data_IF_266663276223
#
_entry.id   IF_266663276223
#
_cell.length_a   1.000
_cell.length_b   1.000
_cell.length_c   1.000
_cell.angle_alpha   90.00
_cell.angle_beta   90.00
_cell.angle_gamma   90.00
#
_symmetry.space_group_name_H-M   'P 1'
#
loop_
_entity.id
_entity.type
_entity.pdbx_description
1 polymer ?
#
# COMPACT_ATOMS: atom_id res chain seq x y z
N UNK A 1 -16.61 -10.06 -0.74
CA UNK A 1 -16.21 -8.62 -0.38
C UNK A 1 -14.42 -8.58 -1.00
N UNK A 2 -14.51 -7.59 -1.74
CA UNK A 2 -13.27 -6.97 -2.20
C UNK A 2 -13.01 -5.63 -1.58
N UNK A 3 -11.54 -5.27 -1.88
CA UNK A 3 -11.27 -3.82 -1.66
C UNK A 3 -11.39 -2.83 -2.99
N UNK A 4 -12.03 -1.49 -2.16
CA UNK A 4 -12.45 -0.63 -2.85
C UNK A 4 -11.80 0.68 -2.53
N UNK A 5 -10.93 0.57 -1.74
CA UNK A 5 -10.38 1.29 -1.35
C UNK A 5 -9.13 1.04 0.23
N UNK A 6 -8.05 2.29 0.43
CA UNK A 6 -7.37 2.07 1.01
C UNK A 6 -6.74 3.43 1.69
N UNK A 7 -6.54 3.28 3.62
CA UNK A 7 -5.59 4.38 3.87
C UNK A 7 -4.92 4.21 4.95
N UNK A 8 -3.80 5.02 5.47
CA UNK A 8 -3.04 4.94 6.96
C UNK A 8 -3.89 5.33 8.18
N UNK A 9 -3.82 4.80 9.47
CA UNK A 9 -4.84 5.36 10.33
C UNK A 9 -3.85 4.85 11.78
N UNK A 10 -4.06 5.96 12.23
CA UNK A 10 -2.74 6.03 13.52
C UNK A 10 -3.75 5.76 14.25
N UNK A 11 -4.14 4.18 15.34
CA UNK A 11 -4.40 4.19 16.52
C UNK A 11 -3.84 3.20 17.37
N UNK A 12 -3.96 3.03 18.76
CA UNK A 12 -3.56 2.29 19.65
C UNK A 12 -1.84 2.10 19.38
N UNK A 13 -1.16 3.84 19.36
CA UNK A 13 0.06 3.89 19.26
C UNK A 13 1.05 3.07 17.59
N UNK A 14 -0.39 2.64 17.29
CA UNK A 14 0.34 2.34 15.59
C UNK A 14 -0.56 2.80 14.49
N UNK A 15 0.94 2.40 13.23
CA UNK A 15 0.24 2.79 12.15
C UNK A 15 -0.32 1.89 11.30
N UNK A 16 -1.81 1.31 10.93
CA UNK A 16 -2.35 0.81 10.49
C UNK A 16 -2.55 0.85 8.69
N UNK A 17 -2.82 0.18 7.75
CA UNK A 17 -3.45 -0.03 6.91
C UNK A 17 -4.71 -0.20 7.20
N UNK A 18 -5.77 0.62 6.77
CA UNK A 18 -7.42 0.16 6.74
C UNK A 18 -7.70 0.24 5.68
N UNK A 19 -8.29 -1.06 5.52
CA UNK A 19 -9.31 -1.26 4.37
C UNK A 19 -10.37 -0.80 4.02
N UNK A 20 -11.13 -0.50 2.80
CA UNK A 20 -12.71 -0.26 2.79
C UNK A 20 -12.97 -1.78 1.51
N UNK A 21 -14.09 -2.61 1.68
CA UNK A 21 -14.59 -3.15 1.21
C UNK A 21 -16.06 -2.92 0.42
N UNK A 22 -16.34 -3.75 -0.50
CA UNK A 22 -17.45 -3.27 -0.93
C UNK A 22 -17.95 -4.62 -1.70
N UNK A 23 -19.62 -5.28 -1.97
CA UNK A 23 -19.63 -6.65 -2.35
C UNK A 23 -19.94 -6.39 -3.87
N UNK A 24 -18.90 -7.38 -4.25
CA UNK A 24 -19.00 -7.64 -5.76
C UNK A 24 -19.84 -7.97 -6.37
N UNK A 25 -19.81 -7.35 -7.78
CA UNK A 25 -21.50 -7.78 -8.53
C UNK A 25 -20.98 -8.22 -10.05
N UNK A 26 -21.40 -8.79 -10.58
CA UNK A 26 -21.48 -9.13 -11.85
C UNK A 26 -20.60 -7.65 -12.70
N UNK A 27 -19.95 -7.69 -13.80
CA UNK A 27 -19.25 -6.66 -14.35
C UNK A 27 -17.93 -5.86 -13.87
N UNK A 28 -17.55 -6.77 -12.66
CA UNK A 28 -16.81 -5.81 -11.72
C UNK A 28 -17.35 -4.88 -11.08
N UNK A 29 -18.69 -5.12 -10.89
CA UNK A 29 -19.48 -3.58 -10.22
C UNK A 29 -19.44 -4.09 -8.70
N UNK A 30 -19.83 -2.75 -8.15
CA UNK A 30 -20.05 -2.99 -6.54
C UNK A 30 -20.91 -2.50 -6.53
N UNK A 31 -21.88 -3.52 -5.32
CA UNK A 31 -23.64 -3.13 -5.14
C UNK A 31 -23.11 -1.67 -3.84
N UNK A 32 -24.10 -0.85 -4.65
CA UNK A 32 -24.46 0.47 -4.48
C UNK A 32 -24.85 0.27 -2.65
N UNK A 33 -24.01 1.46 -2.12
CA UNK A 33 -24.53 1.29 -0.52
C UNK A 33 -23.58 -0.29 0.28
N UNK A 34 -22.98 -1.35 -0.02
CA UNK A 34 -22.13 -1.85 0.34
C UNK A 34 -20.92 -1.64 0.89
N UNK A 35 -20.75 -0.60 0.35
CA UNK A 35 -19.35 0.15 0.85
C UNK A 35 -18.89 0.41 2.00
N UNK A 36 -17.61 -0.11 2.71
CA UNK A 36 -17.46 0.40 4.45
C UNK A 36 -15.96 0.46 4.45
N UNK A 37 -15.23 0.89 5.47
CA UNK A 37 -14.50 0.66 6.11
C UNK A 37 -14.07 -0.32 7.59
N UNK A 38 -13.35 -1.70 7.17
CA UNK A 38 -13.51 -2.25 8.09
C UNK A 38 -12.90 -1.46 9.20
N UNK A 39 -13.43 -1.59 10.64
CA UNK A 39 -13.16 -1.17 11.58
C UNK A 39 -11.67 -1.99 11.85
N UNK A 40 -10.74 -1.04 12.32
CA UNK A 40 -9.29 -1.22 12.94
C UNK A 40 -9.81 -1.87 14.29
N UNK A 41 -8.92 -3.36 14.66
CA UNK A 41 -9.25 -4.01 15.85
C UNK A 41 -8.82 -2.79 17.06
N UNK A 42 -8.98 -3.00 18.39
CA UNK A 42 -8.33 -2.52 19.06
C UNK A 42 -6.80 -3.84 19.67
N UNK A 43 -5.92 -2.73 20.11
CA UNK A 43 -4.72 -3.31 20.52
C UNK A 43 -4.55 -2.71 21.79
N UNK A 44 -4.05 -3.44 22.90
CA UNK A 44 -3.14 -2.72 24.02
C UNK A 44 -1.82 -2.82 23.63
N UNK A 45 -1.05 -1.45 24.10
CA UNK A 45 0.43 -1.74 24.15
C UNK A 45 1.10 -1.61 25.78
N UNK A 46 1.92 -2.76 26.02
CA UNK A 46 2.53 -2.75 27.46
C UNK A 46 4.28 -2.81 27.22
N UNK A 47 4.43 -1.57 28.19
CA UNK A 47 6.10 -1.89 28.48
C UNK A 47 6.82 -3.16 29.13
N UNK A 48 5.65 -4.46 28.73
CA UNK A 48 6.55 -5.67 29.08
C UNK A 48 7.57 -5.93 27.93
N UNK A 49 9.15 -6.30 29.11
CA UNK A 49 10.31 -6.35 28.25
C UNK A 49 11.00 -4.97 27.77
N UNK A 50 12.36 -5.58 27.44
CA UNK A 50 12.84 -4.37 26.81
C UNK A 50 12.53 -3.33 25.80
N UNK A 51 11.47 -4.00 25.08
CA UNK A 51 11.07 -3.41 23.62
C UNK A 51 9.62 -2.84 23.63
N UNK A 52 9.06 -3.59 24.34
CA UNK A 52 7.25 -3.29 24.92
C UNK A 52 6.82 -4.60 23.58
N UNK A 53 5.37 -4.54 23.95
CA UNK A 53 4.66 -5.62 23.62
C UNK A 53 3.13 -5.20 23.17
N UNK A 54 3.22 -6.22 22.07
CA UNK A 54 1.28 -5.74 21.43
C UNK A 54 0.41 -6.38 22.04
N UNK A 55 -0.63 -6.49 22.15
CA UNK A 55 -2.25 -7.52 22.43
C UNK A 55 -2.89 -7.33 21.55
N UNK A 56 -3.40 -8.01 21.31
CA UNK A 56 -5.28 -7.84 20.61
C UNK A 56 -6.19 -7.75 21.47
N UNK A 57 -7.11 -7.16 21.91
CA UNK A 57 -8.18 -7.47 22.54
C UNK A 57 -8.98 -7.90 22.41
N UNK A 58 -9.81 -8.86 22.38
CA UNK A 58 -10.84 -9.90 22.54
C UNK A 58 -12.05 -9.64 23.42
N UNK A 59 -12.00 -8.83 24.47
CA UNK A 59 -12.86 -8.57 25.49
C UNK A 59 -12.54 -8.03 26.59
N UNK A 60 -13.39 -7.49 27.54
CA UNK A 60 -13.05 -6.94 29.28
C UNK A 60 -11.66 -7.50 29.50
N UNK A 61 -11.33 -9.10 29.72
CA UNK A 61 -10.66 -9.43 30.28
C UNK A 61 -9.53 -10.17 29.16
N UNK A 62 -9.48 -10.45 28.07
CA UNK A 62 -9.09 -11.69 27.07
C UNK A 62 -8.34 -10.34 26.27
N UNK A 63 -7.13 -11.14 26.55
CA UNK A 63 -6.29 -10.77 25.12
C UNK A 63 -4.93 -11.44 24.68
N UNK A 64 -4.92 -11.64 23.16
CA UNK A 64 -3.94 -12.56 22.54
C UNK A 64 -2.81 -11.41 22.45
N UNK A 65 -1.36 -12.19 22.47
CA UNK A 65 -0.09 -11.54 22.30
C UNK A 65 -0.19 -11.85 21.04
N UNK A 66 0.82 -10.40 20.59
CA UNK A 66 0.88 -10.20 18.92
C UNK A 66 2.51 -10.31 19.17
N UNK A 67 3.14 -11.17 17.84
CA UNK A 67 4.58 -11.77 17.78
C UNK A 67 5.00 -10.65 16.58
N UNK A 68 6.27 -9.92 17.34
CA UNK A 68 6.80 -8.36 16.65
C UNK A 68 7.62 -9.55 15.37
N UNK A 69 7.45 -8.77 14.69
CA UNK A 69 8.10 -8.94 13.38
C UNK A 69 7.17 -10.00 12.55
N UNK A 70 6.19 -10.22 12.54
CA UNK A 70 5.25 -10.64 12.06
C UNK A 70 3.59 -10.36 12.09
N UNK A 71 3.04 -9.90 13.45
CA UNK A 71 2.06 -9.33 13.51
C UNK A 71 2.07 -7.91 13.43
N UNK A 72 3.00 -6.94 13.86
CA UNK A 72 3.57 -5.58 14.16
C UNK A 72 4.55 -5.40 14.18
N UNK A 73 5.63 -4.05 13.89
CA UNK A 73 7.14 -3.75 13.89
C UNK A 73 7.23 -2.42 14.59
N UNK A 74 8.38 -2.24 15.61
CA UNK A 74 9.00 -0.83 15.81
C UNK A 74 9.74 -0.41 14.95
N UNK A 75 9.34 0.60 14.52
CA UNK A 75 10.53 1.13 13.19
C UNK A 75 11.55 1.59 14.10
N UNK A 76 12.88 0.69 14.26
CA UNK A 76 13.94 1.03 14.74
C UNK A 76 15.52 0.57 14.44
N UNK A 77 16.43 0.83 14.41
CA UNK A 77 17.64 0.51 14.43
C UNK A 77 17.62 0.11 12.57
N UNK A 78 18.15 -0.78 12.46
CA UNK A 78 17.86 -1.27 10.67
C UNK A 78 16.43 -1.39 10.16
N UNK A 79 15.53 -1.61 10.70
CA UNK A 79 14.57 -2.06 10.88
C UNK A 79 13.61 -0.63 10.72
N UNK A 80 13.83 0.02 9.59
CA UNK A 80 13.62 1.51 8.90
C UNK A 80 13.67 1.52 7.63
N UNK A 81 13.84 0.20 7.20
CA UNK A 81 13.60 0.33 5.16
C UNK A 81 12.48 0.21 4.65
N UNK A 82 12.04 1.01 4.12
CA UNK A 82 10.41 0.08 3.29
C UNK A 82 10.69 0.13 1.93
N UNK A 83 10.42 -0.69 1.68
CA UNK A 83 10.23 -1.15 -0.15
C UNK A 83 9.15 -0.47 -1.11
N UNK A 84 9.47 0.57 -1.85
CA UNK A 84 8.03 1.64 -2.95
C UNK A 84 7.99 1.09 -3.77
N UNK A 85 6.91 -0.21 -4.25
CA UNK A 85 6.41 -1.00 -4.96
C UNK A 85 4.55 -0.75 -5.16
N UNK A 86 4.63 -0.91 -6.56
CA UNK A 86 3.10 -1.14 -6.87
C UNK A 86 2.95 -2.85 -7.28
N UNK A 87 1.91 -3.20 -6.49
CA UNK A 87 1.90 -4.93 -6.67
C UNK A 87 0.47 -4.61 -7.26
N UNK A 88 0.38 -5.31 -8.83
CA UNK A 88 -0.54 -6.01 -9.35
C UNK A 88 -0.94 -7.22 -9.16
N UNK A 89 -2.28 -8.01 -9.05
CA UNK A 89 -2.31 -9.12 -9.17
C UNK A 89 -2.52 -9.72 -10.23
N UNK A 90 -2.27 -10.94 -10.82
CA UNK A 90 -2.03 -11.61 -11.82
C UNK A 90 -3.45 -11.11 -12.27
N UNK A 91 -3.43 -11.28 -13.96
CA UNK A 91 -5.02 -11.68 -14.55
C UNK A 91 -5.92 -12.14 -14.08
N UNK A 92 -7.47 -12.06 -14.51
CA UNK A 92 -8.38 -12.51 -13.66
C UNK A 92 -8.19 -13.27 -12.02
N UNK A 93 -7.69 -11.94 -11.40
CA UNK A 93 -7.54 -11.66 -10.03
C UNK A 93 -7.87 -10.17 -9.50
N UNK A 94 -8.48 -10.14 -8.41
CA UNK A 94 -8.83 -9.22 -7.61
C UNK A 94 -8.56 -9.09 -5.97
N UNK A 95 -8.10 -7.63 -5.82
CA UNK A 95 -7.48 -7.38 -4.27
C UNK A 95 -8.77 -7.85 -3.49
N UNK A 96 -8.46 -8.58 -2.35
CA UNK A 96 -9.15 -8.77 -1.38
C UNK A 96 -8.43 -8.52 0.10
N UNK A 97 -7.61 -8.12 0.06
CA UNK A 97 -6.25 -7.73 1.37
C UNK A 97 -5.28 -7.13 0.92
N UNK A 98 -4.54 -6.04 2.37
CA UNK A 98 -3.22 -5.13 2.19
C UNK A 98 -2.86 -5.65 3.44
N UNK A 99 -1.54 -6.10 3.61
CA UNK A 99 -0.89 -5.56 4.41
C UNK A 99 0.76 -5.16 4.61
N UNK A 100 1.54 -4.78 5.23
CA UNK A 100 3.19 -4.75 5.46
C UNK A 100 3.24 -6.31 5.40
N UNK A 101 4.56 -6.43 5.92
CA UNK A 101 5.18 -7.75 6.11
C UNK A 101 6.87 -7.47 5.31
N UNK A 102 7.69 -8.18 5.72
CA UNK A 102 9.30 -8.46 5.78
C UNK A 102 9.09 -8.98 4.77
N UNK A 103 10.70 -8.51 3.78
CA UNK A 103 10.84 -8.97 2.95
C UNK A 103 11.14 -10.80 2.63
N UNK A 104 11.95 -10.73 3.79
CA UNK A 104 12.60 -12.22 4.17
C UNK A 104 11.79 -12.45 5.41
N UNK A 105 11.96 -13.53 6.27
CA UNK A 105 11.64 -13.91 7.55
C UNK A 105 11.62 -12.95 8.67
N UNK A 106 10.29 -13.25 9.01
CA UNK A 106 10.21 -12.62 10.31
C UNK A 106 11.19 -12.38 11.52
N UNK A 107 12.21 -13.32 11.84
CA UNK A 107 13.51 -13.41 12.45
C UNK A 107 14.58 -12.70 11.87
N UNK A 108 14.48 -12.40 10.82
CA UNK A 108 15.67 -11.48 10.19
C UNK A 108 15.76 -10.65 10.40
N UNK A 109 16.68 -10.22 11.26
CA UNK A 109 16.23 -8.21 11.76
C UNK A 109 17.42 -7.38 10.84
N UNK A 110 18.64 -8.24 10.17
CA UNK A 110 19.16 -7.46 9.39
C UNK A 110 18.86 -7.22 7.97
N UNK A 111 19.30 -5.99 6.99
CA UNK A 111 19.03 -6.25 5.82
C UNK A 111 17.39 -6.67 5.08
N UNK A 112 16.36 -6.72 6.38
CA UNK A 112 15.18 -7.37 6.07
C UNK A 112 14.23 -5.65 5.85
N UNK A 113 14.01 -5.36 4.22
CA UNK A 113 12.84 -3.88 4.43
C UNK A 113 11.69 -4.68 4.69
N UNK A 114 10.64 -3.73 5.02
CA UNK A 114 9.34 -3.50 4.92
C UNK A 114 8.38 -3.31 3.65
N UNK A 115 7.83 -4.26 3.29
CA UNK A 115 7.09 -4.38 2.39
C UNK A 115 5.80 -4.33 1.84
N UNK A 116 4.66 -3.65 1.04
CA UNK A 116 2.92 -3.96 0.91
C UNK A 116 3.06 -5.41 0.05
N UNK A 117 2.15 -6.10 0.70
CA UNK A 117 1.93 -7.29 0.21
C UNK A 117 0.02 -7.32 -0.25
N UNK A 118 -0.53 -7.63 -1.02
CA UNK A 118 -1.36 -7.57 -1.46
C UNK A 118 -1.99 -9.09 -1.90
N UNK A 119 -3.27 -9.47 -0.78
CA UNK A 119 -4.33 -10.11 -0.75
C UNK A 119 -4.67 -10.65 -2.33
N UNK A 120 -4.28 -11.49 -3.29
CA UNK A 120 -5.12 -11.69 -4.34
C UNK A 120 -5.65 -13.24 -4.29
N UNK A 121 -6.99 -12.89 -5.36
CA UNK A 121 -7.56 -13.63 -5.22
C UNK A 121 -8.55 -13.92 -6.70
N UNK A 122 -8.82 -15.20 -7.15
CA UNK A 122 -9.06 -15.47 -8.61
C UNK A 122 -10.78 -15.32 -8.41
N UNK A 123 -11.36 -14.48 -9.49
CA UNK A 123 -12.48 -13.86 -9.56
C UNK A 123 -13.05 -14.15 -10.60
N UNK A 124 -14.57 -14.41 -10.94
CA UNK A 124 -15.04 -14.64 -11.87
C UNK A 124 -16.04 -13.41 -12.15
N UNK A 125 -15.63 -12.54 -13.45
CA UNK A 125 -15.92 -11.19 -13.86
C UNK A 125 -17.20 -10.64 -14.34
N UNK A 126 -17.71 -12.34 -14.77
CA UNK A 126 -19.93 -12.10 -15.39
C UNK A 126 -20.58 -12.61 -14.07
N UNK A 127 -19.93 -13.86 -13.10
CA UNK A 127 -20.93 -13.73 -12.03
C UNK A 127 -20.82 -12.90 -11.05
N UNK A 128 -19.43 -11.85 -11.10
CA UNK A 128 -19.51 -10.74 -10.03
C UNK A 128 -18.76 -11.95 -8.48
N UNK A 129 -18.31 -12.67 -8.49
CA UNK A 129 -17.83 -13.55 -7.08
C UNK A 129 -16.07 -13.91 -7.02
N UNK A 130 -15.53 -14.08 -5.89
CA UNK A 130 -14.49 -14.69 -5.46
C UNK A 130 -14.57 -16.01 -5.85
N UNK A 131 -13.94 -16.47 -6.66
CA UNK A 131 -13.77 -17.93 -7.10
C UNK A 131 -12.42 -18.95 -6.67
N UNK A 132 -12.66 -19.04 -4.98
CA UNK A 132 -11.41 -19.67 -4.31
C UNK A 132 -11.62 -21.51 -5.15
N UNK A 133 -10.56 -21.94 -5.97
CA UNK A 133 -10.30 -23.02 -6.40
C UNK A 133 -8.81 -23.99 -5.28
N UNK A 134 -9.06 -24.93 -5.25
CA UNK A 134 -7.74 -25.85 -5.04
C UNK A 134 -6.26 -25.47 -5.42
N UNK A 135 -6.23 -25.17 -6.85
CA UNK A 135 -4.99 -25.28 -7.71
C UNK A 135 -4.83 -23.52 -8.10
N UNK A 136 -5.83 -22.66 -7.39
CA UNK A 136 -5.75 -21.33 -7.54
C UNK A 136 -5.88 -20.52 -6.62
N UNK A 137 -5.34 -20.83 -5.50
CA UNK A 137 -5.86 -20.47 -4.10
C UNK A 137 -5.11 -19.10 -4.13
N UNK A 138 -6.48 -18.25 -3.01
CA UNK A 138 -6.10 -16.92 -2.53
C UNK A 138 -4.86 -17.03 -2.22
N UNK A 139 -3.63 -15.65 -2.39
CA UNK A 139 -2.08 -15.66 -1.89
C UNK A 139 -1.94 -14.43 -1.80
N UNK A 140 -0.69 -14.14 -0.85
CA UNK A 140 -0.27 -12.89 -0.68
C UNK A 140 1.03 -13.07 -1.78
N UNK A 141 1.12 -11.66 -2.54
CA UNK A 141 2.21 -11.46 -3.16
C UNK A 141 2.31 -10.16 -3.14
N UNK A 142 3.79 -10.24 -3.92
CA UNK A 142 4.26 -8.92 -3.69
C UNK A 142 5.45 -8.17 -4.53
N UNK A 143 6.08 -8.08 -4.67
CA UNK A 143 7.26 -7.61 -5.95
C UNK A 143 8.70 -7.88 -5.08
N UNK A 144 9.19 -8.92 -5.70
CA UNK A 144 10.28 -9.92 -5.54
C UNK A 144 11.33 -8.96 -6.87
N UNK A 145 12.47 -8.61 -6.35
CA UNK A 145 13.18 -7.21 -7.19
C UNK A 145 14.32 -8.34 -6.89
N UNK A 146 14.71 -8.96 -7.91
CA UNK A 146 16.45 -9.29 -8.15
C UNK A 146 17.16 -8.03 -8.29
N UNK A 147 16.28 -7.00 -8.68
CA UNK A 147 17.28 -5.61 -9.17
C UNK A 147 18.00 -4.92 -7.55
N UNK A 148 18.88 -4.17 -7.80
CA UNK A 148 19.27 -2.99 -6.83
C UNK A 148 18.57 -2.50 -6.80
N UNK A 149 17.71 -2.36 -5.43
CA UNK A 149 16.60 -0.58 -5.10
C UNK A 149 17.78 0.30 -4.98
N UNK A 150 17.11 1.22 -5.85
CA UNK A 150 17.92 2.72 -5.38
C UNK A 150 17.02 3.56 -3.67
N UNK A 151 18.13 3.93 -2.83
CA UNK A 151 17.26 4.51 -1.75
C UNK A 151 16.60 6.41 -2.48
N UNK A 152 15.41 6.78 -2.04
CA UNK A 152 15.25 8.04 -1.81
C UNK A 152 16.33 8.79 -0.83
N UNK A 153 16.52 10.02 -1.77
CA UNK A 153 17.76 10.86 -1.14
C UNK A 153 16.96 12.21 -0.35
N UNK A 154 17.87 11.96 0.67
CA UNK A 154 16.94 13.61 1.39
C UNK A 154 18.46 14.23 1.59
N UNK A 155 18.24 15.51 1.29
CA UNK A 155 19.45 16.33 1.85
C UNK A 155 18.79 17.34 2.68
N UNK A 156 19.83 17.33 4.48
CA UNK A 156 18.89 17.84 4.97
C UNK A 156 17.79 18.18 5.09
N UNK A 157 16.86 17.49 5.71
CA UNK A 157 15.73 17.17 5.17
C UNK A 157 14.56 17.86 6.05
N UNK A 158 13.71 18.79 5.64
CA UNK A 158 12.97 19.61 6.55
C UNK A 158 11.69 19.04 6.55
N UNK A 159 10.83 19.24 7.49
CA UNK A 159 9.45 19.40 7.94
C UNK A 159 8.34 19.26 6.33
N UNK A 160 7.63 17.98 6.15
CA UNK A 160 6.95 18.12 4.89
C UNK A 160 5.70 19.07 5.11
N UNK A 161 5.41 19.67 5.89
CA UNK A 161 4.37 20.39 6.15
C UNK A 161 5.38 22.04 5.85
N UNK A 162 6.10 22.03 5.65
CA UNK A 162 6.74 23.31 5.90
C UNK A 162 6.48 23.48 3.85
N UNK A 163 5.85 22.85 2.93
CA UNK A 163 5.95 23.13 1.54
C UNK A 163 4.88 22.45 1.19
N UNK A 164 4.05 22.82 0.46
CA UNK A 164 2.80 22.44 -0.44
C UNK A 164 3.55 21.71 -1.59
N UNK A 165 4.13 21.55 -2.17
CA UNK A 165 5.03 20.86 -3.38
C UNK A 165 5.33 19.71 -3.53
N UNK A 166 4.15 18.49 -3.32
CA UNK A 166 4.80 16.90 -3.33
C UNK A 166 4.77 16.11 -4.39
N UNK A 167 5.66 16.24 -5.21
CA UNK A 167 5.80 15.50 -6.11
C UNK A 167 5.16 13.93 -6.11
N UNK A 168 4.90 12.93 -6.84
CA UNK A 168 5.00 11.46 -6.54
C UNK A 168 6.15 11.12 -6.97
N UNK A 169 6.95 9.95 -6.58
CA UNK A 169 8.23 9.40 -7.54
C UNK A 169 7.58 8.29 -7.93
N UNK A 170 8.15 8.44 -9.05
CA UNK A 170 7.44 7.68 -10.22
C UNK A 170 8.63 6.43 -10.79
N UNK A 171 9.74 6.56 -10.52
CA UNK A 171 10.88 5.79 -10.61
C UNK A 171 10.81 3.89 -10.24
N UNK A 172 10.33 3.09 -10.54
CA UNK A 172 10.80 1.38 -9.96
C UNK A 172 11.55 0.96 -8.95
N UNK A 173 11.37 0.22 -7.94
CA UNK A 173 12.68 -0.16 -7.97
C UNK A 173 13.23 0.99 -6.54
N UNK A 174 11.93 1.43 -6.04
CA UNK A 174 12.90 2.13 -4.67
C UNK A 174 13.01 2.05 -3.20
N UNK A 175 13.62 2.46 -2.59
CA UNK A 175 12.97 2.11 -1.12
C UNK A 175 13.31 3.48 -0.16
N UNK A 176 12.79 3.41 1.04
CA UNK A 176 12.81 4.69 1.59
C UNK A 176 13.35 4.26 3.10
N UNK A 177 14.33 4.99 3.94
CA UNK A 177 14.48 5.10 4.88
C UNK A 177 13.98 5.85 5.86
N UNK A 178 13.17 5.50 7.20
CA UNK A 178 12.55 6.20 8.27
C UNK A 178 14.34 6.51 8.76
N UNK A 179 13.77 8.53 8.93
CA UNK A 179 15.32 8.82 9.35
C UNK A 179 15.11 10.17 10.61
N UNK A 180 15.60 10.69 11.08
CA UNK A 180 15.42 11.94 11.32
C UNK A 180 15.15 13.21 10.93
N UNK A 181 14.77 14.25 10.86
CA UNK A 181 14.55 15.43 9.87
C UNK A 181 16.32 16.28 10.48
N UNK A 182 16.27 17.15 9.73
CA UNK A 182 17.57 18.01 9.86
C UNK A 182 17.91 18.42 11.13
N UNK A 183 18.95 18.78 11.71
CA UNK A 183 19.15 19.05 13.20
C UNK A 183 19.56 20.63 13.17
N UNK A 184 19.50 21.12 12.28
CA UNK A 184 19.43 22.74 12.36
C UNK A 184 18.85 23.43 11.52
N UNK A 185 17.65 22.36 10.79
CA UNK A 185 16.20 22.89 10.98
C UNK A 185 15.07 22.31 11.36
N UNK A 186 14.91 21.57 12.66
CA UNK A 186 14.29 21.19 13.68
C UNK A 186 14.99 20.26 14.92
N UNK A 187 16.18 20.38 14.99
CA UNK A 187 16.77 19.75 15.85
C UNK A 187 16.40 17.84 16.04
N UNK A 188 16.15 17.73 14.73
CA UNK A 188 16.02 16.42 14.19
C UNK A 188 15.00 15.47 15.67
N UNK A 189 13.95 16.37 15.33
CA UNK A 189 13.03 16.18 16.61
C UNK A 189 12.02 15.11 15.57
N UNK A 190 11.90 15.55 14.32
CA UNK A 190 10.59 14.48 13.77
C UNK A 190 10.75 13.57 12.93
N UNK A 191 10.35 12.19 12.81
CA UNK A 191 10.71 11.43 12.00
C UNK A 191 9.73 11.44 10.88
N UNK A 192 10.98 11.49 9.73
CA UNK A 192 10.56 11.78 8.26
C UNK A 192 10.71 10.43 7.45
N UNK A 193 10.11 10.08 6.27
CA UNK A 193 8.48 10.72 5.80
C UNK A 193 7.67 11.18 6.56
N UNK A 194 6.50 11.47 6.52
CA UNK A 194 5.46 11.75 7.43
C UNK A 194 4.39 10.74 6.50
N UNK A 195 3.81 9.98 7.30
CA UNK A 195 2.29 9.39 6.63
C UNK A 195 1.28 10.21 6.18
N UNK A 196 0.78 10.10 4.83
CA UNK A 196 -0.53 10.28 4.06
C UNK A 196 -1.28 9.78 4.42
N UNK A 197 -1.94 10.32 5.37
CA UNK A 197 -3.48 9.66 6.24
C UNK A 197 -4.50 10.01 5.28
N UNK A 198 -4.36 10.17 3.92
CA UNK A 198 -5.88 10.71 3.18
C UNK A 198 -6.38 9.18 2.71
N UNK A 199 -7.53 9.03 2.66
CA UNK A 199 -8.42 8.53 2.11
C UNK A 199 -8.42 8.18 0.89
N UNK A 200 -7.81 7.60 0.33
CA UNK A 200 -7.71 6.42 -1.00
C UNK A 200 -8.57 5.60 -1.63
N UNK A 201 -9.53 6.17 -2.23
CA UNK A 201 -10.80 5.51 -2.91
C UNK A 201 -11.30 5.52 -4.61
N UNK A 202 -11.41 4.88 -4.95
CA UNK A 202 -12.62 4.84 -6.04
C UNK A 202 -13.92 5.70 -6.28
N UNK A 203 -14.33 6.91 -7.12
CA UNK A 203 -15.78 6.90 -7.30
C UNK A 203 -15.98 6.77 -9.08
N UNK A 204 -16.73 6.26 -9.31
CA UNK A 204 -17.43 5.32 -8.80
C UNK A 204 -16.78 4.39 -8.19
N UNK A 205 -17.44 3.62 -7.12
CA UNK A 205 -16.37 2.43 -6.32
C UNK A 205 -16.29 1.35 -7.33
N UNK A 206 -15.34 0.80 -7.51
CA UNK A 206 -15.10 -0.50 -8.28
C UNK A 206 -13.62 -1.32 -7.73
N UNK A 207 -13.68 -2.04 -7.96
CA UNK A 207 -12.76 -3.61 -7.13
C UNK A 207 -11.15 -3.54 -7.78
N UNK A 208 -10.54 -3.49 -7.17
CA UNK A 208 -8.72 -2.93 -7.42
C UNK A 208 -8.40 -4.38 -7.81
N UNK A 209 -7.27 -4.41 -9.18
CA UNK A 209 -6.14 -5.55 -9.51
C UNK A 209 -4.50 -4.89 -8.86
N UNK A 210 -4.80 -3.78 -8.00
CA UNK A 210 -3.41 -3.67 -7.42
C UNK A 210 -3.24 -2.63 -6.65
N UNK A 211 -2.13 -2.16 -5.52
CA UNK A 211 -2.35 -1.45 -4.82
C UNK A 211 -0.77 -0.98 -4.33
N UNK A 212 -0.22 0.40 -4.51
CA UNK A 212 1.09 0.93 -5.06
C UNK A 212 1.40 1.80 -3.38
N UNK A 213 2.41 1.45 -2.70
CA UNK A 213 2.95 2.06 -1.70
C UNK A 213 4.44 2.99 -2.41
N UNK A 214 4.14 4.56 -2.48
CA UNK A 214 5.34 5.43 -2.81
C UNK A 214 5.32 6.41 -2.17
N UNK A 215 6.51 6.97 -2.29
CA UNK A 215 7.16 8.42 -1.64
C UNK A 215 6.47 9.67 -2.60
N UNK A 216 5.93 10.50 -1.93
CA UNK A 216 5.55 11.81 -2.58
C UNK A 216 6.61 12.94 -1.74
N UNK A 217 7.44 13.46 -2.42
CA UNK A 217 7.72 15.19 -1.68
C UNK A 217 8.79 15.70 -2.98
N UNK A 218 9.35 17.20 -2.42
CA UNK A 218 9.82 17.94 -3.25
C UNK A 218 11.18 17.40 -4.00
N UNK A 219 11.32 17.63 -5.31
CA UNK A 219 12.13 16.87 -6.29
C UNK A 219 13.50 17.02 -5.98
N UNK A 220 13.77 17.78 -4.73
CA UNK A 220 15.45 18.24 -4.67
C UNK A 220 15.70 17.33 -3.34
N UNK A 221 14.71 17.45 -2.42
CA UNK A 221 14.63 16.15 -1.22
C UNK A 221 15.18 16.95 -0.32
N UNK A 222 14.96 18.50 -0.15
CA UNK A 222 15.08 19.55 0.79
C UNK A 222 13.94 18.99 2.12
N UNK A 223 12.91 18.31 1.79
CA UNK A 223 11.96 18.46 2.69
C UNK A 223 11.42 16.55 2.77
N UNK A 224 11.30 16.29 3.84
CA UNK A 224 10.87 14.64 4.15
C UNK A 224 10.24 13.93 3.48
N UNK A 225 8.97 14.67 2.35
CA UNK A 225 8.03 14.07 2.10
C UNK A 225 6.73 13.52 2.52
N UNK A 226 6.04 12.31 2.10
CA UNK A 226 5.14 11.44 2.89
C UNK A 226 5.23 10.20 1.81
N UNK A 227 4.73 9.23 2.51
CA UNK A 227 4.90 8.04 2.71
C UNK A 227 3.19 7.95 2.44
N UNK A 228 2.80 6.95 0.86
CA UNK A 228 1.67 7.67 0.48
C UNK A 228 1.45 6.13 -0.20
N UNK A 229 -0.35 5.62 -0.18
CA UNK A 229 -1.17 4.18 -1.16
C UNK A 229 -1.39 5.25 -2.61
N UNK A 230 -1.39 4.06 -3.35
CA UNK A 230 -2.72 4.18 -4.38
C UNK A 230 -3.08 3.42 -5.16
N UNK A 231 -4.54 2.99 -5.44
CA UNK A 231 -5.10 2.53 -6.65
C UNK A 231 -4.79 2.29 -7.71
N UNK A 232 -4.61 0.79 -8.07
CA UNK A 232 -5.11 0.24 -9.18
C UNK A 232 -6.55 -0.03 -9.50
N UNK A 233 -7.32 0.33 -10.19
CA UNK A 233 -9.03 0.39 -10.37
C UNK A 233 -8.78 -1.08 -11.50
N UNK A 234 -9.62 -1.79 -11.36
CA UNK A 234 -9.90 -2.75 -12.26
C UNK A 234 -9.57 -2.65 -14.04
N UNK A 235 -9.01 -3.29 -14.69
CA UNK A 235 -9.37 -2.89 -15.74
C UNK A 235 -10.20 -3.55 -16.68
N UNK A 236 -11.42 -3.48 -16.91
CA UNK A 236 -12.45 -4.29 -17.82
C UNK A 236 -12.26 -4.81 -19.07
N UNK A 237 -11.58 -4.01 -19.83
CA UNK A 237 -10.88 -4.32 -21.40
C UNK A 237 -10.75 -5.25 -21.26
N UNK A 238 -9.62 -6.28 -20.21
CA UNK A 238 -9.41 -7.68 -20.67
C UNK A 238 -10.00 -8.94 -20.45
N UNK A 239 -11.69 -8.32 -19.60
CA UNK A 239 -12.75 -9.32 -19.41
C UNK A 239 -14.01 -8.95 -20.37
N UNK A 240 -14.15 -7.90 -21.65
CA UNK A 240 -14.65 -7.81 -22.69
C UNK A 240 -14.44 -8.94 -23.53
N UNK A 241 -15.55 -9.99 -23.80
CA UNK A 241 -16.14 -11.00 -24.53
C UNK A 241 -16.32 -11.13 -25.20
N UNK A 242 -16.68 -9.44 -26.10
CA UNK A 242 -17.13 -9.03 -27.39
C UNK A 242 -15.96 -8.59 -27.97
N UNK A 243 -15.47 -9.27 -29.06
CA UNK A 243 -14.75 -8.11 -30.56
C UNK A 243 -15.06 -7.08 -30.49
N UNK A 244 -13.66 -6.49 -29.56
CA UNK A 244 -14.26 -4.61 -29.38
C UNK A 244 -13.85 -4.26 -30.87
N UNK A 245 -14.38 -3.39 -31.68
CA UNK A 245 -13.58 -3.24 -32.82
C UNK A 245 -12.27 -2.31 -32.84
N UNK A 246 -11.32 -3.25 -33.70
CA UNK A 246 -9.66 -2.44 -32.85
C UNK A 246 -9.57 -1.15 -32.70
N UNK A 247 -10.40 0.10 -33.57
CA UNK A 247 -10.49 1.33 -33.00
C UNK A 247 -10.99 1.71 -31.93
N UNK A 248 -12.10 0.80 -31.34
CA UNK A 248 -12.16 1.30 -30.03
C UNK A 248 -11.23 1.09 -28.78
N UNK A 249 -10.89 -0.25 -29.32
CA UNK A 249 -9.45 -0.90 -27.91
C UNK A 249 -8.56 0.04 -28.40
N UNK A 250 -8.08 0.65 -29.70
CA UNK A 250 -6.89 1.62 -29.38
C UNK A 250 -7.28 2.95 -29.18
N UNK A 251 -8.46 3.22 -29.06
CA UNK A 251 -9.21 4.49 -28.95
C UNK A 251 -8.96 4.24 -27.22
N UNK A 252 -9.60 3.62 -26.72
CA UNK A 252 -9.29 2.91 -25.26
C UNK A 252 -7.98 2.84 -24.64
N UNK A 253 -7.12 2.12 -25.17
CA UNK A 253 -5.56 1.93 -25.12
C UNK A 253 -4.92 3.28 -24.71
N UNK A 254 -5.23 4.19 -25.47
CA UNK A 254 -4.42 5.45 -26.05
C UNK A 254 -4.74 6.42 -25.17
N UNK A 255 -6.34 6.41 -24.30
CA UNK A 255 -7.13 7.04 -23.58
C UNK A 255 -6.49 6.95 -21.85
N UNK A 256 -6.47 5.70 -21.51
CA UNK A 256 -6.86 5.19 -20.40
C UNK A 256 -5.70 4.29 -20.23
N UNK A 257 -4.26 3.12 -20.92
CA UNK A 257 -3.28 3.09 -20.98
C UNK A 257 -2.11 3.91 -20.76
N UNK A 258 -2.10 4.94 -21.28
CA UNK A 258 -1.09 5.77 -21.52
C UNK A 258 -0.57 6.30 -20.18
N UNK A 259 0.65 5.74 -19.60
CA UNK A 259 0.89 6.08 -18.62
C UNK A 259 0.91 7.52 -17.77
N UNK A 260 0.76 7.93 -16.77
CA UNK A 260 0.31 9.31 -15.74
C UNK A 260 1.02 9.88 -16.52
N UNK A 261 1.41 10.97 -17.23
CA UNK A 261 2.02 12.07 -17.74
C UNK A 261 3.53 11.97 -17.36
N UNK A 262 4.05 11.70 -18.25
CA UNK A 262 5.67 11.82 -18.58
C UNK A 262 6.56 13.00 -18.79
N UNK A 263 6.78 13.81 -17.99
CA UNK A 263 7.02 15.33 -18.74
C UNK A 263 8.75 14.91 -18.53
N UNK A 264 9.58 14.22 -19.63
CA UNK A 264 10.55 14.09 -19.85
C UNK A 264 10.76 14.57 -21.32
N UNK A 265 11.04 15.82 -21.28
CA UNK A 265 11.77 16.89 -22.06
C UNK A 265 13.31 15.72 -22.50
N UNK A 266 13.39 15.29 -23.84
CA UNK A 266 14.53 14.67 -24.29
C UNK A 266 15.85 15.56 -24.65
N UNK A 267 17.46 15.17 -23.63
CA UNK A 267 18.08 16.14 -23.56
C UNK A 267 19.24 14.93 -23.53
#
# INVERSE_FOLDING_TARGET
>A
MVVTGVRFVQKDRMIHIQIREGKLQPEGRILKGSDRWLPVRQYEYTTAGENGSYSLVLGKKKREPLEMGRDFEFIRGDIRIFNLDDVLVPKDHIVVGVRFNHVKDWWIKQDNPIRIEVYSAPYDYEEGFVKVEYRDPVTWIAIDSDKKRTSVKFDHPDLPTKNGLNVPTLRPNLFVKIQESDLKKDAGQSTIPFWDIQDVVTSPSSPLQGIGFFHKGHRDGLYGGYLALRLHSLDFVDNLKTKLPDDLKKLYEEKYQKPMYSPVSSL
#
